data_IF_090818458711
#
_entry.id   IF_090818458711
#
_cell.length_a   1.000
_cell.length_b   1.000
_cell.length_c   1.000
_cell.angle_alpha   90.00
_cell.angle_beta   90.00
_cell.angle_gamma   90.00
#
_symmetry.space_group_name_H-M   'P 1'
#
loop_
_entity.id
_entity.type
_entity.pdbx_description
1 polymer ?
#
# COMPACT_ATOMS: atom_id res chain seq x y z
N UNK A 1 -14.65 17.04 -8.44
CA UNK A 1 -15.08 17.00 -7.51
C UNK A 1 -16.44 16.14 -7.95
N UNK A 2 -16.19 15.00 -8.06
CA UNK A 2 -17.44 14.51 -8.11
C UNK A 2 -17.07 12.57 -8.47
N UNK A 3 -16.44 12.23 -6.80
CA UNK A 3 -15.66 10.93 -6.36
C UNK A 3 -16.88 10.71 -4.86
N UNK A 4 -17.51 11.23 -4.67
CA UNK A 4 -17.82 11.52 -3.26
C UNK A 4 -19.82 10.83 -3.73
N UNK A 5 -20.16 10.43 -4.47
CA UNK A 5 -21.69 10.03 -4.84
C UNK A 5 -22.01 8.24 -4.88
N UNK A 6 -20.87 7.60 -5.53
CA UNK A 6 -20.87 6.31 -5.38
C UNK A 6 -21.11 5.42 -4.04
N UNK A 7 -20.56 5.98 -2.94
CA UNK A 7 -20.43 5.11 -1.59
C UNK A 7 -21.64 5.48 -0.70
N UNK A 8 -22.76 6.52 -1.23
CA UNK A 8 -24.04 6.26 -0.91
C UNK A 8 -25.01 5.69 -1.46
N UNK A 9 -25.04 4.87 -2.01
CA UNK A 9 -25.65 4.19 -2.76
C UNK A 9 -25.84 2.66 -2.52
N UNK A 10 -25.06 2.22 -1.92
CA UNK A 10 -24.93 1.10 -1.22
C UNK A 10 -25.25 0.98 -0.27
N UNK A 11 -25.35 2.14 1.18
CA UNK A 11 -26.01 2.25 1.94
C UNK A 11 -27.90 2.56 1.83
N UNK A 12 -28.33 3.42 0.83
CA UNK A 12 -29.28 3.70 0.43
C UNK A 12 -30.07 2.59 0.20
N UNK A 13 -29.47 1.24 -0.52
CA UNK A 13 -30.23 0.31 -0.90
C UNK A 13 -30.98 -0.88 0.22
N UNK A 14 -29.99 -0.75 1.34
CA UNK A 14 -30.54 -1.50 2.46
C UNK A 14 -31.08 -0.48 3.64
N UNK A 15 -31.86 0.83 3.61
CA UNK A 15 -32.72 1.36 4.11
C UNK A 15 -34.08 1.13 3.42
N UNK A 16 -34.48 1.05 2.19
CA UNK A 16 -35.77 1.81 1.68
C UNK A 16 -36.33 0.02 1.72
N UNK A 17 -36.06 -0.65 1.91
CA UNK A 17 -36.87 -2.55 1.66
C UNK A 17 -37.46 -2.44 3.31
N UNK A 18 -37.46 -1.15 4.22
CA UNK A 18 -38.27 -0.96 5.20
C UNK A 18 -39.86 -0.34 4.90
N UNK A 19 -39.89 0.06 4.01
CA UNK A 19 -40.86 0.96 3.73
C UNK A 19 -42.37 -0.26 2.94
N UNK A 20 -43.46 -0.47 3.84
CA UNK A 20 -44.68 -0.67 3.53
C UNK A 20 -45.21 -2.12 2.91
N UNK A 21 -45.51 -2.96 3.34
CA UNK A 21 -46.69 -3.84 2.76
C UNK A 21 -47.69 -4.28 3.79
N UNK A 22 -48.72 -3.44 4.41
CA UNK A 22 -49.73 -4.28 4.94
C UNK A 22 -50.84 -4.89 4.29
N UNK A 23 -50.86 -6.63 4.30
CA UNK A 23 -51.53 -7.29 3.74
C UNK A 23 -52.09 -8.07 4.78
N UNK A 24 -53.86 -8.33 4.69
CA UNK A 24 -54.69 -8.92 5.83
C UNK A 24 -53.70 -10.38 5.96
N UNK A 25 -53.63 -11.20 6.78
CA UNK A 25 -53.47 -12.46 7.58
C UNK A 25 -54.56 -13.04 6.67
N UNK A 26 -54.20 -14.17 6.05
CA UNK A 26 -54.97 -15.62 5.49
C UNK A 26 -54.46 -17.01 6.53
N UNK A 27 -55.19 -17.58 7.72
CA UNK A 27 -54.94 -18.81 8.41
C UNK A 27 -54.61 -19.71 7.68
N UNK A 28 -53.51 -20.55 7.71
CA UNK A 28 -53.38 -22.10 8.03
C UNK A 28 -51.61 -22.76 7.67
N UNK A 29 -52.28 -23.74 8.47
CA UNK A 29 -51.06 -24.50 9.16
C UNK A 29 -49.49 -24.40 9.58
N UNK A 30 -49.37 -24.68 10.80
CA UNK A 30 -47.97 -24.36 11.25
C UNK A 30 -47.19 -25.70 11.50
N UNK A 31 -46.32 -25.92 10.11
CA UNK A 31 -44.83 -26.63 10.59
C UNK A 31 -43.95 -25.99 10.06
N UNK A 32 -43.82 -24.56 9.69
CA UNK A 32 -43.06 -23.65 8.97
C UNK A 32 -42.03 -22.91 9.98
N UNK A 33 -41.92 -23.41 11.56
CA UNK A 33 -40.91 -23.18 12.11
C UNK A 33 -39.86 -23.86 12.56
N UNK A 34 -40.19 -25.43 12.00
CA UNK A 34 -38.99 -25.84 11.75
C UNK A 34 -38.00 -25.44 10.44
N UNK A 35 -39.19 -25.37 9.35
CA UNK A 35 -38.04 -24.86 8.45
C UNK A 35 -37.27 -23.41 8.50
N UNK A 36 -37.89 -22.71 9.35
CA UNK A 36 -36.87 -21.55 9.08
C UNK A 36 -36.26 -21.69 10.01
N UNK A 37 -36.02 -22.44 11.13
CA UNK A 37 -35.29 -22.91 12.07
C UNK A 37 -34.19 -23.82 11.52
N UNK A 38 -34.17 -24.38 10.40
CA UNK A 38 -33.04 -25.65 9.47
C UNK A 38 -32.30 -24.06 8.51
N UNK A 39 -33.16 -23.05 7.94
CA UNK A 39 -32.33 -22.34 7.34
C UNK A 39 -31.61 -21.41 8.25
N UNK A 40 -32.04 -21.16 8.98
CA UNK A 40 -31.62 -20.35 10.27
C UNK A 40 -30.45 -20.97 10.43
N UNK A 41 -29.83 -22.19 10.85
CA UNK A 41 -28.86 -22.80 11.12
C UNK A 41 -28.21 -23.05 9.96
N UNK A 42 -28.44 -23.62 8.87
CA UNK A 42 -28.05 -23.58 7.17
C UNK A 42 -27.62 -21.99 6.73
N UNK A 43 -28.43 -20.84 7.04
CA UNK A 43 -27.47 -19.79 6.79
C UNK A 43 -26.40 -18.92 8.11
N UNK A 44 -26.39 -19.79 9.19
CA UNK A 44 -25.70 -19.55 10.11
C UNK A 44 -24.39 -19.89 9.56
N UNK A 45 -24.01 -21.16 9.08
CA UNK A 45 -23.17 -21.98 8.84
C UNK A 45 -22.55 -20.99 7.47
N UNK A 46 -23.05 -20.97 6.70
CA UNK A 46 -22.85 -20.28 5.57
C UNK A 46 -22.10 -18.88 5.59
N UNK A 47 -22.74 -18.27 6.92
CA UNK A 47 -22.33 -16.73 6.53
C UNK A 47 -20.80 -16.69 7.41
N UNK A 48 -20.90 -17.62 8.42
CA UNK A 48 -19.73 -18.29 9.15
C UNK A 48 -18.31 -18.29 8.17
N UNK A 49 -18.72 -19.28 7.13
CA UNK A 49 -18.22 -20.20 6.13
C UNK A 49 -17.93 -18.66 5.35
N UNK A 50 -18.75 -18.22 4.47
CA UNK A 50 -18.00 -17.13 3.49
C UNK A 50 -17.55 -15.66 4.23
N UNK A 51 -18.08 -15.56 5.62
CA UNK A 51 -16.96 -14.83 6.85
C UNK A 51 -14.94 -15.07 6.65
N UNK A 52 -15.33 -16.37 7.25
CA UNK A 52 -14.07 -17.07 7.29
C UNK A 52 -12.71 -17.08 6.06
N UNK A 53 -14.01 -16.80 4.96
CA UNK A 53 -13.24 -17.20 3.65
C UNK A 53 -12.70 -16.05 3.02
N UNK A 54 -13.79 -14.77 3.67
CA UNK A 54 -13.04 -13.73 3.27
C UNK A 54 -12.09 -12.88 4.31
N UNK A 55 -12.00 -13.25 5.50
CA UNK A 55 -10.79 -12.81 6.39
C UNK A 55 -9.53 -13.25 5.88
N UNK A 56 -9.66 -14.52 5.72
CA UNK A 56 -8.32 -15.45 4.84
C UNK A 56 -8.01 -14.74 3.81
N UNK A 57 -9.07 -14.59 2.73
CA UNK A 57 -8.15 -13.57 1.92
C UNK A 57 -7.78 -11.98 2.09
N UNK A 58 -8.60 -11.38 2.70
CA UNK A 58 -8.00 -9.79 3.31
C UNK A 58 -6.22 -10.26 4.12
N UNK A 59 -6.43 -11.17 5.37
CA UNK A 59 -5.81 -11.03 5.82
C UNK A 59 -4.14 -11.70 4.37
N UNK A 60 -4.58 -12.40 3.60
CA UNK A 60 -3.50 -12.68 2.63
C UNK A 60 -3.21 -11.18 2.23
N UNK A 61 -4.15 -10.89 1.55
CA UNK A 61 -3.81 -9.33 0.94
C UNK A 61 -2.68 -8.22 1.46
N UNK A 62 -3.32 -7.95 3.08
CA UNK A 62 -2.24 -7.09 4.03
C UNK A 62 -1.25 -7.81 3.89
N UNK A 63 -0.70 -9.08 4.10
CA UNK A 63 0.65 -9.46 4.19
C UNK A 63 1.04 -9.47 2.71
N UNK A 64 0.53 -10.01 1.69
CA UNK A 64 1.26 -9.35 0.53
C UNK A 64 1.55 -8.31 -0.13
N UNK A 65 1.04 -7.01 0.83
CA UNK A 65 0.86 -5.46 0.46
C UNK A 65 1.85 -5.44 1.60
N UNK A 66 2.48 -6.14 2.96
CA UNK A 66 3.24 -5.38 3.83
C UNK A 66 4.52 -6.09 3.19
N UNK A 67 4.72 -7.43 1.97
CA UNK A 67 5.89 -8.04 1.65
C UNK A 67 6.22 -7.05 0.85
N UNK A 68 5.41 -6.89 -0.55
CA UNK A 68 6.02 -5.45 -1.47
C UNK A 68 6.30 -4.81 -0.85
N UNK A 69 5.74 -3.91 0.13
CA UNK A 69 6.28 -2.54 0.36
C UNK A 69 7.78 -2.93 1.18
N UNK A 70 7.83 -4.10 1.98
CA UNK A 70 9.43 -4.55 2.33
C UNK A 70 10.23 -4.67 1.31
N UNK A 71 9.77 -5.17 0.61
CA UNK A 71 10.81 -5.97 -0.58
C UNK A 71 11.28 -4.34 -1.22
N UNK A 72 10.49 -3.21 -1.60
CA UNK A 72 10.58 -2.31 -1.59
C UNK A 72 11.87 -1.30 -1.42
N UNK A 73 11.16 -1.34 0.21
CA UNK A 73 12.81 -0.71 1.16
C UNK A 73 13.60 -1.49 1.07
N UNK A 74 13.54 -2.67 0.88
CA UNK A 74 15.16 -3.36 0.94
C UNK A 74 15.51 -3.05 -0.17
N UNK A 75 15.17 -3.02 -1.46
CA UNK A 75 16.13 -2.55 -3.04
C UNK A 75 16.60 -1.37 -2.65
N UNK A 76 15.59 -0.35 -2.43
CA UNK A 76 15.63 1.35 -2.69
C UNK A 76 16.83 1.50 -0.98
N UNK A 77 16.99 0.65 0.46
CA UNK A 77 18.33 0.86 0.66
C UNK A 77 19.53 0.20 0.63
N UNK A 78 19.60 -0.88 -0.53
CA UNK A 78 20.42 -1.57 -1.37
C UNK A 78 21.03 -0.20 -2.13
N UNK A 79 20.30 0.04 -3.27
CA UNK A 79 21.04 1.48 -4.05
C UNK A 79 21.50 2.46 -3.13
N UNK A 80 20.93 2.80 -2.40
CA UNK A 80 21.30 4.20 -1.19
C UNK A 80 22.61 3.78 -0.46
N UNK A 81 22.82 2.29 -0.07
CA UNK A 81 23.68 1.96 0.43
C UNK A 81 25.16 2.00 -0.42
N UNK A 82 25.06 1.83 -1.47
CA UNK A 82 26.32 1.30 -2.55
C UNK A 82 26.41 2.98 -2.90
N UNK A 83 24.90 3.51 -3.36
CA UNK A 83 25.92 5.05 -3.78
C UNK A 83 26.54 6.05 -2.72
N UNK A 84 26.20 5.39 -1.02
CA UNK A 84 26.55 6.67 -0.36
C UNK A 84 28.59 6.19 0.12
N UNK A 85 28.45 5.01 -0.35
CA UNK A 85 29.65 4.14 -0.04
C UNK A 85 30.76 4.94 -1.37
N UNK A 86 30.38 5.07 -2.60
CA UNK A 86 31.04 6.06 -3.57
C UNK A 86 31.21 7.48 -2.97
N UNK A 87 30.04 7.95 -2.56
CA UNK A 87 30.26 9.34 -2.43
C UNK A 87 31.39 9.49 -0.90
N UNK A 88 31.43 8.37 -0.11
CA UNK A 88 32.11 8.35 1.18
C UNK A 88 33.83 8.29 0.78
N UNK A 89 33.84 7.16 0.08
CA UNK A 89 35.01 6.85 -0.43
C UNK A 89 35.61 7.14 -1.70
N UNK A 90 34.69 7.96 -2.98
CA UNK A 90 35.33 8.32 -3.94
C UNK A 90 36.36 8.77 -3.99
N UNK A 91 36.25 10.14 -3.46
CA UNK A 91 37.43 11.31 -3.11
C UNK A 91 38.48 10.94 -2.08
N UNK A 92 38.91 9.39 -2.07
CA UNK A 92 39.61 9.15 -1.12
C UNK A 92 41.02 9.57 -1.57
N UNK A 93 41.11 8.67 -2.80
CA UNK A 93 42.44 8.74 -3.89
C UNK A 93 43.43 10.15 -4.09
N UNK A 94 41.98 11.19 -4.96
CA UNK A 94 42.52 12.28 -4.95
C UNK A 94 42.95 13.37 -4.01
N UNK A 95 42.26 12.71 -2.59
CA UNK A 95 42.71 13.77 -1.33
C UNK A 95 43.93 12.97 -0.94
N UNK A 96 44.46 12.10 -1.45
CA UNK A 96 45.77 11.33 -0.90
C UNK A 96 46.70 12.00 -1.90
N UNK A 97 46.37 12.41 -3.09
CA UNK A 97 47.47 12.81 -4.56
C UNK A 97 47.53 14.14 -3.42
N UNK A 98 46.66 15.10 -3.54
CA UNK A 98 46.90 16.12 -2.67
C UNK A 98 47.47 16.42 -1.50
N UNK A 99 47.10 15.56 -0.51
CA UNK A 99 47.72 15.57 0.61
C UNK A 99 49.46 15.17 1.03
N UNK A 100 49.36 14.25 -0.58
CA UNK A 100 51.46 13.69 -0.54
C UNK A 100 51.61 15.53 -0.92
N UNK A 101 51.32 15.69 -1.85
CA UNK A 101 51.75 17.46 -2.69
C UNK A 101 52.06 18.08 -1.50
N UNK A 102 51.26 19.07 -0.49
CA UNK A 102 51.14 19.38 0.45
C UNK A 102 52.67 18.66 1.38
N UNK A 103 53.05 18.06 1.50
CA UNK A 103 53.70 17.25 2.46
C UNK A 103 55.23 17.83 1.78
N UNK A 104 55.48 17.51 0.83
CA UNK A 104 56.97 17.98 -0.37
C UNK A 104 57.35 19.13 -0.36
N UNK A 105 56.48 20.06 0.03
CA UNK A 105 56.66 21.16 0.37
C UNK A 105 57.06 22.29 -0.77
N UNK A 106 56.85 21.83 -1.49
CA UNK A 106 57.31 22.59 -3.14
C UNK A 106 56.25 23.17 -3.71
N UNK A 107 54.83 22.80 -3.36
CA UNK A 107 53.90 23.61 -3.73
C UNK A 107 52.91 24.58 -3.32
N UNK A 108 51.97 25.06 -3.67
CA UNK A 108 51.14 26.11 -3.63
C UNK A 108 50.14 25.37 -2.56
N UNK A 109 50.52 25.28 -1.44
CA UNK A 109 49.71 25.05 -0.59
C UNK A 109 48.43 25.49 -0.10
N UNK A 110 47.93 26.51 -0.23
CA UNK A 110 46.62 27.20 -0.64
C UNK A 110 45.58 27.04 -1.23
N UNK A 111 46.16 26.73 -2.61
CA UNK A 111 45.82 26.32 -3.70
C UNK A 111 45.46 24.77 -3.55
N UNK A 112 45.97 23.87 -3.01
CA UNK A 112 45.90 22.43 -2.65
C UNK A 112 44.55 22.35 -1.72
N UNK A 113 44.95 22.76 -0.53
CA UNK A 113 44.19 23.29 0.68
C UNK A 113 42.72 23.58 0.10
N UNK A 114 42.65 24.66 -0.53
CA UNK A 114 41.26 25.69 -1.72
C UNK A 114 40.49 23.86 -2.24
N UNK A 115 41.09 23.12 -2.78
CA UNK A 115 40.76 22.27 -3.62
C UNK A 115 40.09 20.76 -2.77
N UNK A 116 40.58 20.62 -1.82
CA UNK A 116 40.25 19.48 -0.45
C UNK A 116 38.97 20.63 0.32
N UNK A 117 38.88 21.43 0.50
CA UNK A 117 37.58 22.41 0.72
C UNK A 117 36.07 22.14 -0.28
N UNK A 118 37.10 22.75 -1.74
CA UNK A 118 35.77 22.11 -2.47
C UNK A 118 35.49 20.72 -2.97
N UNK A 119 36.37 19.89 -2.62
CA UNK A 119 35.98 18.12 -2.46
C UNK A 119 35.22 17.83 -1.34
N UNK A 120 35.59 18.60 -0.12
CA UNK A 120 34.47 18.63 1.01
C UNK A 120 33.00 18.92 1.29
N UNK A 121 32.59 20.08 0.71
CA UNK A 121 31.71 20.68 -0.04
C UNK A 121 30.50 20.36 -1.24
N UNK A 122 31.55 19.54 -2.14
CA UNK A 122 30.62 18.91 -2.80
C UNK A 122 30.38 17.54 -2.34
N UNK A 123 31.29 16.48 -1.33
CA UNK A 123 30.53 15.61 -0.52
C UNK A 123 29.57 15.65 0.09
N UNK A 124 29.10 17.03 1.02
CA UNK A 124 27.99 17.14 1.57
C UNK A 124 26.99 17.55 0.37
N UNK A 125 27.09 18.05 -0.56
CA UNK A 125 25.68 18.26 -1.45
C UNK A 125 25.81 17.23 -2.05
N UNK A 126 26.26 16.03 -2.38
CA UNK A 126 25.68 14.74 -2.68
C UNK A 126 25.24 14.22 -1.64
N UNK A 127 25.66 14.22 -0.52
CA UNK A 127 24.72 13.15 0.59
C UNK A 127 23.46 13.70 0.74
N UNK A 128 23.44 15.02 0.13
CA UNK A 128 22.08 16.23 0.22
C UNK A 128 21.04 15.64 -1.04
N UNK A 129 21.56 15.02 -1.70
CA UNK A 129 20.86 14.66 -2.94
C UNK A 129 20.42 13.37 -3.03
N UNK A 130 21.47 12.54 -2.04
CA UNK A 130 20.95 11.40 -1.75
C UNK A 130 19.62 10.93 -1.05
N UNK A 131 19.40 12.11 0.02
CA UNK A 131 18.70 12.31 1.06
C UNK A 131 17.36 12.50 0.23
N UNK A 132 17.57 13.21 -1.00
CA UNK A 132 16.27 13.89 -1.93
C UNK A 132 15.64 12.75 -2.50
N UNK A 133 16.90 11.96 -3.32
CA UNK A 133 16.28 11.08 -4.13
C UNK A 133 15.11 9.98 -3.41
N UNK A 134 15.78 9.75 -1.42
CA UNK A 134 15.31 8.73 -1.02
C UNK A 134 13.99 9.11 -0.40
N UNK A 135 13.45 10.81 -0.70
CA UNK A 135 12.38 11.70 0.04
C UNK A 135 11.53 11.68 -1.35
N UNK A 136 11.72 11.99 -2.41
CA UNK A 136 10.87 11.35 -3.68
C UNK A 136 10.31 10.14 -3.24
N UNK A 137 11.40 9.17 -3.43
CA UNK A 137 10.61 7.78 -3.47
C UNK A 137 9.98 7.35 -2.44
N UNK A 138 10.24 7.98 -1.47
CA UNK A 138 9.62 7.29 -0.41
C UNK A 138 7.81 7.99 -0.48
N UNK A 139 7.77 8.80 -0.78
CA UNK A 139 6.48 9.91 -1.82
C UNK A 139 5.78 9.07 -2.26
N UNK A 140 6.37 8.45 -3.50
CA UNK A 140 5.53 7.78 -4.65
C UNK A 140 5.35 6.29 -3.56
N UNK A 141 6.08 5.74 -2.99
CA UNK A 141 5.54 4.33 -2.22
C UNK A 141 5.01 4.53 -1.35
N UNK A 142 4.44 5.45 -0.44
CA UNK A 142 3.64 6.19 0.32
C UNK A 142 2.15 6.25 -0.07
N UNK A 143 1.84 6.46 -1.01
CA UNK A 143 0.54 7.55 -1.88
C UNK A 143 0.03 5.76 -2.68
N UNK A 144 1.00 4.79 -2.72
CA UNK A 144 0.51 3.35 -3.38
C UNK A 144 -0.56 2.15 -2.30
N UNK A 145 0.00 2.16 -1.15
CA UNK A 145 -0.91 1.85 -0.39
C UNK A 145 -2.01 2.13 0.22
N UNK A 146 -1.57 3.69 0.88
CA UNK A 146 -2.68 4.47 1.42
C UNK A 146 -4.31 3.49 1.06
N UNK A 147 -4.50 4.51 0.13
CA UNK A 147 -5.51 4.04 -0.93
C UNK A 147 -6.03 2.82 -0.25
N UNK A 148 -5.14 1.53 -0.48
CA UNK A 148 -5.84 0.09 -0.49
C UNK A 148 -5.77 -0.35 1.01
N UNK A 149 -4.44 0.35 1.81
CA UNK A 149 -5.12 -0.20 3.27
C UNK A 149 -6.81 0.41 3.95
N UNK A 150 -6.78 1.42 3.49
CA UNK A 150 -8.26 1.51 3.86
C UNK A 150 -9.30 1.00 3.19
N UNK A 151 -8.49 0.68 1.92
CA UNK A 151 -10.13 -0.77 0.96
C UNK A 151 -10.36 -1.69 1.91
N UNK A 152 -8.79 -2.27 2.22
CA UNK A 152 -9.10 -3.66 3.11
C UNK A 152 -9.64 -3.28 4.48
N UNK A 153 -9.41 -2.01 5.20
CA UNK A 153 -10.11 -1.83 6.41
C UNK A 153 -11.72 -1.93 6.69
N UNK A 154 -12.37 -0.86 5.20
CA UNK A 154 -13.85 -1.44 4.75
C UNK A 154 -14.08 -2.91 4.87
N UNK A 155 -13.24 -3.68 4.15
CA UNK A 155 -13.78 -5.37 3.81
C UNK A 155 -13.89 -5.82 5.24
N UNK A 156 -12.52 -5.46 5.90
CA UNK A 156 -12.59 -6.26 6.99
C UNK A 156 -13.67 -6.32 7.64
N UNK A 157 -14.26 -4.99 7.78
CA UNK A 157 -15.73 -4.06 8.82
C UNK A 157 -16.79 -5.12 8.26
N UNK A 158 -16.67 -5.19 7.04
CA UNK A 158 -17.93 -5.74 6.32
C UNK A 158 -17.82 -7.41 6.17
N UNK A 159 -16.75 -8.15 6.23
CA UNK A 159 -16.60 -9.09 6.58
C UNK A 159 -16.83 -10.03 8.04
N UNK A 160 -16.51 -8.77 9.07
CA UNK A 160 -16.84 -8.95 10.62
C UNK A 160 -18.70 -8.61 10.83
N UNK A 161 -19.43 -7.95 9.83
CA UNK A 161 -20.61 -7.63 9.75
C UNK A 161 -21.58 -9.00 9.38
N UNK A 162 -20.59 -9.63 8.20
CA UNK A 162 -21.15 -10.71 7.45
C UNK A 162 -21.48 -12.12 8.60
N UNK A 163 -20.72 -12.07 9.61
CA UNK A 163 -20.61 -12.79 10.51
C UNK A 163 -21.85 -13.14 11.73
N UNK A 164 -22.39 -11.48 11.62
CA UNK A 164 -23.40 -11.71 12.56
C UNK A 164 -24.57 -11.06 11.38
N UNK A 165 -24.44 -11.31 10.14
CA UNK A 165 -26.23 -11.15 9.51
C UNK A 165 -27.08 -11.73 9.88
N UNK A 166 -26.72 -13.42 10.40
CA UNK A 166 -27.70 -14.25 10.70
C UNK A 166 -28.72 -13.64 11.74
N UNK A 167 -27.68 -12.99 12.99
CA UNK A 167 -28.15 -12.25 14.25
C UNK A 167 -29.02 -10.96 13.66
N UNK A 168 -28.55 -10.35 12.84
CA UNK A 168 -29.47 -8.54 12.46
C UNK A 168 -30.61 -9.39 11.47
N UNK A 169 -31.06 -10.00 11.21
CA UNK A 169 -32.28 -10.54 10.54
C UNK A 169 -33.29 -10.47 11.59
N UNK A 170 -33.16 -11.62 12.77
CA UNK A 170 -34.08 -11.09 13.48
C UNK A 170 -34.47 -9.24 14.20
N UNK A 171 -33.56 -8.84 14.05
CA UNK A 171 -33.75 -7.37 14.79
C UNK A 171 -34.87 -6.59 13.69
N UNK A 172 -34.68 -6.86 11.88
CA UNK A 172 -35.01 -6.22 10.74
C UNK A 172 -36.01 -7.19 10.58
N UNK A 173 -36.51 -8.30 10.93
CA UNK A 173 -37.62 -8.83 10.23
C UNK A 173 -38.32 -9.89 11.24
N UNK A 174 -39.97 -10.31 11.52
CA UNK A 174 -40.56 -10.27 12.08
C UNK A 174 -40.77 -12.31 11.88
N UNK A 175 -39.60 -12.70 12.48
CA UNK A 175 -40.23 -13.95 12.37
C UNK A 175 -40.95 -14.66 12.82
N UNK A 176 -41.81 -14.37 14.06
CA UNK A 176 -43.00 -14.72 14.77
C UNK A 176 -44.37 -14.76 14.05
N UNK A 177 -44.96 -13.51 13.02
CA UNK A 177 -45.48 -13.11 12.37
C UNK A 177 -46.08 -13.25 10.48
N UNK A 178 -44.53 -13.61 10.18
CA UNK A 178 -44.03 -13.28 9.14
C UNK A 178 -42.71 -14.20 8.78
N UNK A 179 -42.61 -15.67 9.41
CA UNK A 179 -41.82 -16.22 9.12
C UNK A 179 -41.08 -16.91 7.37
N UNK A 180 -41.96 -16.44 6.35
CA UNK A 180 -41.72 -16.44 4.80
C UNK A 180 -41.09 -15.39 4.61
N UNK A 181 -41.02 -14.49 4.57
CA UNK A 181 -40.16 -13.39 4.34
C UNK A 181 -39.26 -13.03 4.91
N UNK A 182 -38.87 -13.70 6.66
CA UNK A 182 -37.52 -13.91 7.13
C UNK A 182 -36.84 -14.26 6.37
N UNK A 183 -37.60 -15.69 5.83
CA UNK A 183 -36.27 -17.14 5.17
C UNK A 183 -36.34 -16.20 3.84
N UNK A 184 -36.63 -15.67 3.42
CA UNK A 184 -36.38 -14.84 1.62
C UNK A 184 -35.58 -13.80 2.18
N UNK A 185 -35.61 -13.18 3.15
CA UNK A 185 -34.64 -11.81 3.56
C UNK A 185 -33.38 -12.78 3.62
N UNK A 186 -33.09 -13.90 4.29
CA UNK A 186 -32.00 -14.37 4.55
C UNK A 186 -31.20 -14.83 3.14
N UNK A 187 -32.19 -15.27 2.76
CA UNK A 187 -31.68 -16.08 1.34
C UNK A 187 -30.95 -14.69 0.41
N UNK A 188 -31.77 -13.55 -0.08
CA UNK A 188 -31.61 -12.63 -0.22
C UNK A 188 -29.93 -11.81 0.02
N UNK A 189 -30.56 -11.97 1.48
CA UNK A 189 -28.95 -11.30 1.92
C UNK A 189 -27.89 -11.95 1.71
N UNK A 190 -27.57 -13.20 1.78
CA UNK A 190 -26.60 -14.37 2.07
C UNK A 190 -25.92 -13.77 -0.05
N UNK A 191 -27.52 -14.08 -1.04
CA UNK A 191 -26.90 -14.25 -2.37
C UNK A 191 -26.08 -12.84 -2.91
N UNK A 192 -27.01 -11.56 -2.39
CA UNK A 192 -26.37 -10.11 -2.15
C UNK A 192 -24.77 -10.10 -1.41
N UNK A 193 -24.45 -10.75 -0.68
CA UNK A 193 -23.22 -10.82 0.43
C UNK A 193 -22.66 -11.50 -0.57
N UNK A 194 -22.49 -12.71 -1.25
CA UNK A 194 -22.24 -13.32 -1.75
C UNK A 194 -21.30 -12.47 -3.68
N UNK A 195 -22.77 -12.11 -3.76
CA UNK A 195 -22.19 -11.36 -5.50
C UNK A 195 -21.65 -10.23 -5.29
N UNK A 196 -21.72 -9.00 -4.48
CA UNK A 196 -20.97 -8.58 -3.69
C UNK A 196 -19.76 -8.48 -4.11
N UNK A 197 -19.49 -9.76 -3.05
CA UNK A 197 -17.74 -9.96 -3.00
C UNK A 197 -17.68 -10.54 -4.10
N UNK A 198 -17.80 -11.52 -4.92
CA UNK A 198 -17.55 -12.23 -5.98
C UNK A 198 -16.94 -11.57 -7.07
N UNK A 199 -18.02 -10.68 -7.47
CA UNK A 199 -18.00 -9.44 -8.75
C UNK A 199 -17.71 -8.08 -8.60
N UNK A 200 -17.85 -7.93 -7.73
CA UNK A 200 -17.14 -6.42 -7.11
C UNK A 200 -16.14 -6.12 -6.01
N UNK A 201 -15.69 -6.78 -4.86
CA UNK A 201 -14.84 -6.53 -4.03
C UNK A 201 -13.62 -7.37 -4.47
N UNK A 202 -14.16 -8.95 -4.47
CA UNK A 202 -12.69 -9.82 -4.23
C UNK A 202 -12.05 -9.00 -6.33
N UNK A 203 -12.67 -8.67 -7.62
CA UNK A 203 -11.68 -8.40 -8.22
C UNK A 203 -11.16 -6.76 -8.21
N UNK A 204 -11.54 -5.93 -7.26
CA UNK A 204 -10.72 -4.78 -6.86
C UNK A 204 -9.76 -4.90 -6.09
N UNK A 205 -9.74 -6.38 -5.28
CA UNK A 205 -8.53 -6.55 -4.58
C UNK A 205 -7.57 -6.89 -4.91
N UNK A 206 -7.53 -7.79 -6.47
CA UNK A 206 -7.19 -8.56 -6.86
C UNK A 206 -6.22 -7.82 -7.95
N UNK A 207 -7.00 -6.48 -8.16
CA UNK A 207 -6.30 -5.09 -9.26
C UNK A 207 -5.19 -4.35 -8.22
N UNK A 208 -5.81 -3.98 -7.28
CA UNK A 208 -4.99 -3.28 -6.32
C UNK A 208 -3.23 -4.09 -6.24
N UNK A 209 -3.91 -5.08 -5.69
CA UNK A 209 -2.78 -5.99 -5.63
C UNK A 209 -1.54 -6.52 -6.89
N UNK A 210 -2.47 -6.27 -8.09
CA UNK A 210 -1.78 -6.77 -9.61
C UNK A 210 -0.76 -4.99 -9.35
N UNK A 211 -1.59 -3.84 -9.49
CA UNK A 211 -1.14 -2.84 -9.66
C UNK A 211 0.67 -2.32 -8.86
N UNK A 212 0.05 -2.99 -7.22
CA UNK A 212 1.36 -2.77 -6.21
C UNK A 212 2.76 -3.16 -7.28
N UNK A 213 2.33 -4.89 -7.59
CA UNK A 213 3.41 -5.52 -8.42
C UNK A 213 3.79 -4.87 -9.44
N UNK A 214 3.56 -4.50 -10.08
CA UNK A 214 3.74 -3.76 -11.45
C UNK A 214 4.24 -2.62 -11.38
N UNK A 215 3.91 -1.52 -10.13
CA UNK A 215 4.49 -0.64 -10.44
C UNK A 215 5.56 -0.72 -9.29
N UNK A 216 5.83 -1.36 -8.14
CA UNK A 216 7.32 -1.75 -7.12
C UNK A 216 8.74 -1.66 -8.12
N UNK A 217 8.65 -2.39 -9.67
CA UNK A 217 9.97 -2.28 -10.30
C UNK A 217 9.88 -0.84 -10.52
N UNK A 218 9.27 -0.10 -11.08
CA UNK A 218 9.29 1.17 -11.30
C UNK A 218 9.80 2.19 -10.71
N UNK A 219 9.04 2.70 -9.74
CA UNK A 219 9.41 2.92 -8.32
C UNK A 219 10.79 2.71 -7.82
N UNK A 220 11.66 1.45 -7.57
CA UNK A 220 13.10 1.21 -7.46
C UNK A 220 13.59 1.97 -8.60
N UNK A 221 13.38 1.70 -9.72
CA UNK A 221 14.18 2.37 -11.21
C UNK A 221 14.17 3.57 -10.99
N UNK A 222 13.20 4.51 -11.03
CA UNK A 222 13.05 6.13 -10.89
C UNK A 222 14.39 6.75 -9.78
N UNK A 223 14.28 5.55 -9.02
CA UNK A 223 15.53 5.49 -7.15
C UNK A 223 16.56 5.43 -7.85
N UNK A 224 16.92 4.32 -8.41
CA UNK A 224 18.15 3.99 -9.63
C UNK A 224 18.92 5.15 -9.81
N UNK A 225 17.59 5.84 -10.92
CA UNK A 225 17.95 6.70 -11.80
C UNK A 225 18.55 8.16 -11.20
N UNK A 226 17.86 8.40 -10.14
CA UNK A 226 18.10 9.42 -9.42
C UNK A 226 19.50 9.37 -8.97
N UNK A 227 19.74 7.72 -8.13
CA UNK A 227 21.15 8.06 -7.77
C UNK A 227 22.40 7.77 -8.43
N UNK A 228 21.99 7.09 -10.18
CA UNK A 228 23.11 6.92 -11.00
C UNK A 228 23.54 8.38 -11.35
N UNK A 229 22.20 9.56 -11.37
CA UNK A 229 22.94 11.09 -11.12
C UNK A 229 24.30 11.83 -10.34
N UNK A 230 24.19 10.62 -9.26
CA UNK A 230 24.68 11.44 -8.24
C UNK A 230 26.50 10.66 -8.11
N UNK A 231 26.29 9.43 -8.88
CA UNK A 231 27.59 8.38 -9.11
C UNK A 231 28.74 9.35 -10.30
N UNK A 232 27.12 10.03 -11.42
CA UNK A 232 28.65 10.55 -12.27
C UNK A 232 28.60 11.86 -12.11
N UNK A 233 28.06 12.69 -11.33
CA UNK A 233 28.31 13.71 -10.54
C UNK A 233 29.54 13.99 -9.84
N UNK A 234 29.84 12.99 -9.10
CA UNK A 234 30.75 12.17 -7.99
C UNK A 234 32.29 12.21 -9.10
N UNK A 235 32.01 11.54 -10.07
CA UNK A 235 32.91 11.03 -10.77
C UNK A 235 33.65 12.14 -11.86
N UNK A 236 32.75 13.29 -12.49
CA UNK A 236 33.08 14.22 -13.20
C UNK A 236 33.68 15.27 -12.23
N UNK A 237 33.10 15.25 -11.07
CA UNK A 237 33.57 16.27 -10.14
C UNK A 237 35.12 16.20 -9.76
N UNK A 238 35.49 14.48 -9.38
CA UNK A 238 36.71 13.88 -8.85
C UNK A 238 37.74 14.30 -10.40
N UNK A 239 37.12 14.15 -11.48
CA UNK A 239 38.35 14.28 -12.53
C UNK A 239 38.53 16.03 -12.94
N UNK A 240 37.28 16.74 -12.61
CA UNK A 240 37.53 18.33 -12.68
C UNK A 240 38.92 18.44 -11.47
N UNK A 241 38.40 17.89 -10.29
CA UNK A 241 39.89 17.95 -9.08
C UNK A 241 41.32 18.05 -9.87
N UNK A 242 41.05 16.70 -9.97
CA UNK A 242 42.07 15.87 -10.91
C UNK A 242 42.89 16.81 -11.82
N UNK A 243 42.50 17.27 -12.63
CA UNK A 243 42.72 17.63 -13.64
C UNK A 243 43.11 19.10 -13.57
N UNK A 244 42.50 20.14 -12.40
CA UNK A 244 43.43 21.40 -11.41
C UNK A 244 44.50 21.30 -10.46
N UNK A 245 44.65 20.16 -10.06
CA UNK A 245 45.86 19.86 -9.63
C UNK A 245 47.72 20.41 -9.97
N UNK A 246 47.45 19.94 -11.53
CA UNK A 246 48.72 20.75 -11.92
C UNK A 246 49.07 22.40 -11.75
N UNK A 247 48.22 23.23 -11.39
CA UNK A 247 48.12 24.53 -11.48
C UNK A 247 48.68 25.05 -9.98
N UNK A 248 49.09 23.95 -9.64
CA UNK A 248 49.12 24.38 -8.09
C UNK A 248 50.54 24.04 -7.64
N UNK A 249 50.95 23.36 -8.63
CA UNK A 249 52.37 22.61 -8.78
C UNK A 249 53.71 23.58 -8.79
#
# INVERSE_FOLDING_TARGET
MAWSLSFVLIAACALLASGVSAAPSKTAVKPRNQELRDAIEEYRVRFDELHKEKDQFLQFARTGLWATVRAMNEEVLQDMGETRNIVEYGFDDVRLDISLLIVEGNHNEQCLLDLVYEIVEEKVQLGQEISRCADDTTDAKDSLPESFYEFLNLLQRLSNSIAETTLYTFVSQNSVNDPERHLEFLEESFEETDRAWNEEALPLVQFELDAMEYNRPLIVADNVQCLQAINDRQQAFEDSIRERIPSCL
#
